data_IF_015343014024
#
_entry.id   IF_015343014024
#
_cell.length_a   1.000
_cell.length_b   1.000
_cell.length_c   1.000
_cell.angle_alpha   90.00
_cell.angle_beta   90.00
_cell.angle_gamma   90.00
#
_symmetry.space_group_name_H-M   'P 1'
#
loop_
_entity.id
_entity.type
_entity.pdbx_description
1 polymer ?
#
# COMPACT_ATOMS: atom_id res chain seq x y z
N UNK A 1 20.09 -22.50 10.92
CA UNK A 1 19.15 -22.45 9.48
C UNK A 1 17.88 -21.08 9.96
N UNK A 2 18.06 -20.60 11.27
CA UNK A 2 16.45 -19.44 11.37
C UNK A 2 16.69 -18.02 10.44
N UNK A 3 18.22 -17.61 10.14
CA UNK A 3 18.35 -16.83 9.86
C UNK A 3 17.98 -15.97 8.34
N UNK A 4 17.35 -16.90 7.13
CA UNK A 4 16.82 -16.97 6.00
C UNK A 4 15.41 -15.95 5.97
N UNK A 5 14.65 -16.37 7.24
CA UNK A 5 13.40 -16.09 7.17
C UNK A 5 13.23 -14.32 7.70
N UNK A 6 13.95 -14.04 8.19
CA UNK A 6 13.58 -12.62 8.75
C UNK A 6 14.40 -11.33 8.00
N UNK A 7 15.01 -11.59 6.90
CA UNK A 7 15.42 -10.61 5.83
C UNK A 7 14.23 -10.25 4.74
N UNK A 8 13.11 -10.72 4.54
CA UNK A 8 12.32 -10.24 3.56
C UNK A 8 11.60 -9.43 4.14
N UNK A 9 11.09 -9.49 5.49
CA UNK A 9 10.08 -8.72 6.51
C UNK A 9 10.55 -7.70 7.04
N UNK A 10 12.49 -7.61 7.75
CA UNK A 10 13.14 -6.06 8.03
C UNK A 10 13.10 -5.42 6.34
N UNK A 11 13.07 -6.05 5.65
CA UNK A 11 13.19 -5.03 4.32
C UNK A 11 12.11 -3.89 3.95
N UNK A 12 10.82 -4.91 4.48
CA UNK A 12 9.69 -4.40 3.89
C UNK A 12 8.97 -2.91 4.77
N UNK A 13 9.83 -3.20 6.00
CA UNK A 13 9.55 -2.39 7.28
C UNK A 13 10.33 -1.08 6.89
N UNK A 14 11.08 -1.04 6.21
CA UNK A 14 12.47 -0.44 5.80
C UNK A 14 12.09 1.08 5.03
N UNK A 15 11.20 0.34 3.72
CA UNK A 15 10.50 0.70 2.70
C UNK A 15 9.07 1.81 3.09
N UNK A 16 8.90 0.96 4.30
CA UNK A 16 7.27 1.76 4.76
C UNK A 16 8.07 3.17 5.19
N UNK A 17 9.02 2.96 6.38
CA UNK A 17 9.75 3.91 7.43
C UNK A 17 10.19 5.13 6.18
N UNK A 18 10.48 4.71 5.39
CA UNK A 18 11.16 5.77 4.02
C UNK A 18 9.88 6.22 3.26
N UNK A 19 8.71 5.88 3.17
CA UNK A 19 7.72 6.72 2.66
C UNK A 19 6.81 7.79 3.70
N UNK A 20 6.51 7.49 5.28
CA UNK A 20 6.44 8.01 6.39
C UNK A 20 7.51 9.28 6.62
N UNK A 21 8.32 9.06 6.56
CA UNK A 21 9.75 10.15 6.49
C UNK A 21 9.76 11.33 5.27
N UNK A 22 8.95 10.96 4.40
CA UNK A 22 8.90 11.36 2.77
C UNK A 22 7.64 12.64 3.08
N UNK A 23 6.47 11.90 3.32
CA UNK A 23 5.30 12.56 3.98
C UNK A 23 5.82 13.94 5.02
N UNK A 24 6.76 13.45 5.85
CA UNK A 24 6.85 14.38 7.32
C UNK A 24 7.47 15.49 6.93
N UNK A 25 8.44 15.04 5.23
CA UNK A 25 10.21 15.98 4.61
C UNK A 25 9.26 17.09 3.70
N UNK A 26 8.57 16.40 2.64
CA UNK A 26 8.43 16.81 1.77
C UNK A 26 6.50 17.63 2.03
N UNK A 27 4.94 16.86 2.26
CA UNK A 27 4.13 16.80 2.39
C UNK A 27 3.83 17.79 3.98
N UNK A 28 4.20 18.55 4.77
CA UNK A 28 4.69 19.05 5.90
C UNK A 28 3.42 19.71 5.98
N UNK A 29 2.95 20.89 5.31
CA UNK A 29 2.23 21.61 4.94
C UNK A 29 0.52 21.67 4.47
N UNK A 30 0.47 20.61 4.22
CA UNK A 30 -0.61 20.53 3.63
C UNK A 30 -1.41 19.47 4.84
N UNK A 31 -2.99 19.14 4.91
CA UNK A 31 -3.49 18.33 5.59
C UNK A 31 -3.78 16.97 4.95
N UNK A 32 -2.72 16.12 5.16
CA UNK A 32 -2.06 14.80 4.74
C UNK A 32 -2.44 13.54 6.02
N UNK A 33 -3.37 13.04 5.85
CA UNK A 33 -3.27 11.97 6.79
C UNK A 33 -2.39 10.50 6.40
N UNK A 34 -1.35 10.44 6.91
CA UNK A 34 -0.90 8.56 6.64
C UNK A 34 -1.32 7.64 7.67
N UNK A 35 -2.15 6.56 6.82
CA UNK A 35 -2.50 5.56 7.74
C UNK A 35 -1.51 4.39 6.90
N UNK A 36 -1.19 3.42 7.77
CA UNK A 36 -0.07 2.44 7.60
C UNK A 36 -0.26 1.12 8.12
N UNK A 37 -0.12 0.23 6.69
CA UNK A 37 -0.39 -1.12 7.15
C UNK A 37 -2.11 -1.55 7.29
N UNK A 38 -2.60 -0.97 6.76
CA UNK A 38 -4.00 -1.57 6.46
C UNK A 38 -4.50 -2.92 5.84
N UNK A 39 -4.98 -3.74 6.64
CA UNK A 39 -5.67 -4.89 6.23
C UNK A 39 -6.90 -4.78 6.75
N UNK A 40 -7.75 -5.19 4.95
CA UNK A 40 -9.03 -4.90 5.58
C UNK A 40 -9.42 -5.85 4.06
N UNK A 41 -10.50 -6.34 4.74
CA UNK A 41 -11.32 -7.27 3.93
C UNK A 41 -11.58 -7.44 2.60
N UNK A 42 -11.55 -8.02 1.81
CA UNK A 42 -11.20 -8.20 0.01
C UNK A 42 -12.85 -8.60 -0.56
N UNK A 43 -13.59 -8.72 0.33
CA UNK A 43 -14.89 -9.30 0.18
C UNK A 43 -15.35 -10.75 -0.29
N UNK A 44 -13.99 -11.06 -0.57
CA UNK A 44 -15.02 -12.77 -1.10
C UNK A 44 -13.97 -13.95 -0.17
N UNK A 45 -14.08 -13.27 1.67
CA UNK A 45 -13.38 -13.65 2.91
C UNK A 45 -12.23 -13.94 3.06
N UNK A 46 -11.44 -13.41 2.18
CA UNK A 46 -9.78 -13.24 1.92
C UNK A 46 -9.39 -11.69 2.57
N UNK A 47 -8.52 -11.18 2.69
CA UNK A 47 -7.83 -9.91 2.86
C UNK A 47 -6.95 -9.47 2.13
N UNK A 48 -6.82 -8.11 2.05
CA UNK A 48 -5.67 -7.15 1.82
C UNK A 48 -4.80 -6.48 2.46
N UNK A 49 -3.63 -6.15 2.54
CA UNK A 49 -2.94 -5.76 3.15
C UNK A 49 -2.06 -4.34 2.09
N UNK A 50 -2.78 -3.31 2.62
CA UNK A 50 -2.21 -1.77 2.10
C UNK A 50 -0.75 -1.50 2.98
N UNK A 51 0.53 -1.15 2.19
CA UNK A 51 1.46 -0.76 2.72
C UNK A 51 0.39 0.76 3.50
N UNK A 52 0.26 1.57 2.43
CA UNK A 52 0.27 2.82 2.92
C UNK A 52 -1.08 3.86 2.20
N UNK A 53 -1.94 4.33 2.61
CA UNK A 53 -2.87 5.01 2.40
C UNK A 53 -2.38 6.29 2.48
N UNK A 54 -2.92 7.27 1.68
CA UNK A 54 -2.78 8.61 2.24
C UNK A 54 -3.61 9.69 2.06
N UNK A 55 -4.36 9.81 2.88
CA UNK A 55 -5.80 10.94 2.41
C UNK A 55 -5.72 12.22 2.91
N UNK A 56 -5.87 12.87 1.35
CA UNK A 56 -5.97 14.53 1.64
C UNK A 56 -7.18 15.12 1.22
N UNK A 57 -7.39 16.08 1.07
CA UNK A 57 -8.56 16.97 0.46
C UNK A 57 -8.29 17.00 -1.24
N UNK A 58 -7.19 16.47 -1.80
CA UNK A 58 -7.01 16.95 -3.15
C UNK A 58 -7.03 14.88 -3.68
N UNK A 59 -7.38 14.46 -2.85
CA UNK A 59 -7.57 13.07 -3.45
C UNK A 59 -7.19 11.32 -2.27
N UNK A 60 -6.77 10.30 -2.60
CA UNK A 60 -6.33 9.17 -1.78
C UNK A 60 -5.06 8.67 -2.57
N UNK A 61 -4.38 8.60 -2.13
CA UNK A 61 -3.22 7.98 -2.65
C UNK A 61 -3.17 6.81 -1.83
N UNK A 62 -2.93 5.46 -2.80
CA UNK A 62 -3.17 4.16 -2.33
C UNK A 62 -1.53 3.64 -2.73
N UNK A 63 -0.67 3.50 -1.90
CA UNK A 63 0.95 3.66 -2.47
C UNK A 63 1.26 2.03 -1.65
N UNK A 64 1.90 1.38 -2.98
CA UNK A 64 2.47 -0.07 -2.44
C UNK A 64 4.17 0.92 -2.97
N UNK A 65 4.50 -0.45 -1.71
CA UNK A 65 6.25 0.15 -1.93
C UNK A 65 7.21 -1.49 -2.12
N UNK A 66 8.30 -1.25 -2.54
CA UNK A 66 9.17 -2.27 -3.23
C UNK A 66 10.46 -1.59 -3.11
N UNK A 67 11.06 -2.25 -1.87
CA UNK A 67 12.33 -2.40 -1.33
C UNK A 67 13.22 -3.50 -2.08
N UNK A 68 13.51 -2.91 -3.67
CA UNK A 68 14.15 -3.68 -4.11
C UNK A 68 15.44 -2.88 -4.65
N UNK A 69 16.36 -3.77 -4.81
CA UNK A 69 18.10 -3.36 -5.38
C UNK A 69 18.36 -3.64 -6.88
N UNK A 70 18.79 -3.23 -7.62
CA UNK A 70 19.20 -3.79 -8.88
C UNK A 70 18.75 -3.25 -10.00
N UNK A 71 18.55 -3.82 -10.97
CA UNK A 71 17.75 -3.82 -12.25
C UNK A 71 16.02 -4.27 -12.10
N UNK A 72 15.15 -3.60 -12.45
CA UNK A 72 14.18 -3.82 -12.08
C UNK A 72 13.29 -3.82 -14.15
N UNK A 73 12.80 -4.74 -14.71
CA UNK A 73 12.33 -4.97 -15.62
C UNK A 73 10.52 -5.06 -15.49
N UNK A 74 10.18 -4.46 -16.22
CA UNK A 74 8.66 -4.77 -16.08
C UNK A 74 7.58 -3.79 -17.31
N UNK A 75 6.18 -3.95 -17.49
CA UNK A 75 5.65 -3.18 -17.81
C UNK A 75 4.10 -2.73 -16.98
N UNK A 76 3.08 -2.44 -17.05
CA UNK A 76 1.67 -2.40 -16.67
C UNK A 76 1.08 -3.83 -17.43
N UNK A 77 0.98 -4.25 -18.37
CA UNK A 77 0.36 -5.12 -18.80
C UNK A 77 0.78 -6.72 -18.03
N UNK A 78 2.27 -6.35 -18.20
CA UNK A 78 2.83 -8.36 -17.20
C UNK A 78 2.33 -8.45 -16.01
N UNK A 79 1.67 -9.96 -15.71
CA UNK A 79 1.56 -10.13 -14.50
C UNK A 79 3.17 -9.69 -13.72
N UNK A 80 3.71 -10.76 -14.20
CA UNK A 80 5.20 -10.60 -13.07
C UNK A 80 6.35 -9.84 -13.78
N UNK A 81 6.89 -9.21 -12.96
CA UNK A 81 8.18 -8.57 -13.35
C UNK A 81 9.37 -9.42 -12.94
N UNK A 82 10.59 -8.71 -13.30
CA UNK A 82 12.31 -9.28 -12.86
C UNK A 82 12.63 -8.02 -12.07
N UNK A 83 13.21 -8.78 -11.22
CA UNK A 83 14.31 -7.84 -10.58
C UNK A 83 15.84 -9.12 -11.25
N UNK A 84 16.84 -8.14 -11.16
CA UNK A 84 17.92 -8.44 -11.65
C UNK A 84 18.95 -8.02 -10.87
N UNK A 85 19.94 -8.86 -9.80
CA UNK A 85 21.27 -8.75 -9.18
C UNK A 85 22.42 -8.99 -9.71
N UNK A 86 23.59 -8.49 -10.45
CA UNK A 86 24.31 -8.95 -10.86
C UNK A 86 23.77 -10.58 -11.90
N UNK A 87 24.50 -11.96 -11.42
CA UNK A 87 23.96 -12.55 -12.36
C UNK A 87 22.47 -13.39 -12.18
N UNK A 88 22.17 -12.68 -10.87
CA UNK A 88 20.63 -13.66 -10.55
C UNK A 88 19.82 -13.13 -11.24
N UNK A 89 18.42 -13.13 -11.73
CA UNK A 89 17.24 -12.93 -11.42
C UNK A 89 16.30 -13.37 -11.03
N UNK A 90 15.17 -12.49 -10.27
CA UNK A 90 14.23 -13.10 -9.21
C UNK A 90 12.54 -12.49 -10.31
N UNK A 91 11.73 -13.48 -10.32
CA UNK A 91 10.17 -12.80 -10.22
C UNK A 91 9.84 -12.42 -9.15
N UNK A 92 8.74 -11.49 -9.45
CA UNK A 92 7.90 -10.51 -8.26
C UNK A 92 6.60 -10.45 -9.20
N UNK A 93 5.50 -10.71 -8.52
CA UNK A 93 4.03 -9.96 -9.17
C UNK A 93 4.34 -8.17 -9.25
N UNK A 94 3.46 -8.40 -10.31
CA UNK A 94 3.58 -6.55 -10.94
C UNK A 94 2.54 -5.61 -9.78
N UNK A 95 3.66 -4.91 -9.54
CA UNK A 95 3.27 -4.09 -8.23
C UNK A 95 2.10 -3.17 -8.68
N UNK A 96 1.83 -2.75 -9.81
CA UNK A 96 0.42 -2.42 -10.30
C UNK A 96 -0.51 -3.02 -10.10
N UNK A 97 -0.73 -4.29 -10.74
CA UNK A 97 -1.99 -4.98 -10.37
C UNK A 97 -2.23 -5.69 -9.13
N UNK A 98 -1.21 -5.71 -8.61
CA UNK A 98 -1.12 -5.35 -6.95
C UNK A 98 -2.13 -3.86 -6.13
N UNK A 99 -1.37 -3.08 -6.60
CA UNK A 99 -2.30 -1.98 -5.85
C UNK A 99 -3.51 -1.83 -6.39
N UNK A 100 -3.80 -2.52 -8.05
CA UNK A 100 -4.98 -2.23 -8.58
C UNK A 100 -6.13 -2.80 -7.56
N UNK A 101 -5.81 -4.00 -7.11
CA UNK A 101 -6.30 -4.82 -6.39
C UNK A 101 -6.91 -4.13 -4.66
N UNK A 102 -6.20 -3.65 -4.50
CA UNK A 102 -5.62 -2.56 -2.92
C UNK A 102 -6.99 -1.25 -3.50
N UNK A 103 -6.97 -0.57 -4.34
CA UNK A 103 -8.16 0.30 -5.21
C UNK A 103 -9.22 -0.03 -5.55
N UNK A 104 -9.55 -1.50 -5.76
CA UNK A 104 -11.06 -2.39 -5.81
C UNK A 104 -11.40 -2.39 -4.48
N UNK A 105 -11.01 -3.11 -3.22
CA UNK A 105 -11.41 -2.92 -2.52
C UNK A 105 -11.66 -1.54 -1.45
N UNK A 106 -10.53 -0.37 -1.68
CA UNK A 106 -11.41 0.47 -1.39
C UNK A 106 -11.95 1.49 -2.41
N UNK A 107 -12.59 1.16 -3.23
CA UNK A 107 -14.03 1.70 -4.03
C UNK A 107 -15.13 1.30 -3.75
N UNK A 108 -15.03 -0.14 -3.17
CA UNK A 108 -16.38 -1.04 -2.54
C UNK A 108 -16.62 -0.17 -0.78
N UNK A 109 -15.52 -0.67 -0.73
CA UNK A 109 -15.65 -0.02 1.14
C UNK A 109 -16.09 1.61 1.47
N UNK A 110 -15.60 2.35 0.42
CA UNK A 110 -16.07 3.84 0.22
C UNK A 110 -17.07 4.17 -0.75
N UNK A 111 -17.51 3.36 -1.44
CA UNK A 111 -18.67 3.81 -2.48
C UNK A 111 -19.77 4.38 -1.88
N UNK A 112 -19.87 4.73 -0.87
CA UNK A 112 -20.79 5.61 -0.15
C UNK A 112 -20.56 7.35 -0.24
N UNK A 113 -19.11 7.40 -0.02
CA UNK A 113 -18.38 8.32 0.52
C UNK A 113 -17.95 8.86 -0.43
N UNK A 114 -17.19 8.40 -1.22
CA UNK A 114 -16.33 8.86 -2.23
C UNK A 114 -16.09 8.05 -3.79
N UNK A 115 -15.57 9.20 -5.04
CA UNK A 115 -16.12 8.62 -6.39
C UNK A 115 -14.40 7.68 -6.48
N UNK A 116 -14.34 6.98 -7.34
CA UNK A 116 -13.61 5.83 -7.70
C UNK A 116 -12.52 6.64 -8.04
N UNK A 117 -12.90 7.94 -8.95
CA UNK A 117 -11.37 8.82 -9.24
C UNK A 117 -10.92 9.41 -8.37
N UNK A 118 -11.21 9.55 -7.33
CA UNK A 118 -10.34 10.42 -6.23
C UNK A 118 -9.42 9.42 -5.64
N UNK A 119 -9.42 8.09 -6.15
CA UNK A 119 -8.53 6.89 -5.49
C UNK A 119 -7.27 6.43 -6.55
N UNK A 120 -6.16 7.15 -6.33
CA UNK A 120 -4.51 7.48 -7.02
C UNK A 120 -3.72 6.41 -6.60
N UNK A 121 -3.52 5.34 -7.68
CA UNK A 121 -2.37 4.57 -7.23
C UNK A 121 -0.75 5.61 -7.16
N UNK A 122 -0.09 4.60 -6.59
CA UNK A 122 0.85 5.09 -6.64
C UNK A 122 2.12 3.85 -5.86
N UNK A 123 3.20 3.64 -6.69
CA UNK A 123 4.32 2.96 -6.84
C UNK A 123 5.42 2.96 -6.77
N UNK A 124 5.78 2.94 -5.75
CA UNK A 124 7.34 3.12 -4.95
C UNK A 124 8.79 2.64 -4.42
N UNK A 125 9.43 2.50 -5.33
CA UNK A 125 10.36 1.50 -5.58
C UNK A 125 11.69 2.46 -4.62
N UNK A 126 12.59 1.65 -3.89
CA UNK A 126 13.32 2.20 -2.81
C UNK A 126 14.83 3.00 -3.90
N UNK A 127 15.20 3.86 -3.50
CA UNK A 127 16.77 4.70 -4.60
C UNK A 127 17.31 3.38 -5.54
N UNK A 128 17.84 2.47 -4.81
CA UNK A 128 18.82 1.35 -4.94
C UNK A 128 18.17 0.56 -6.08
N UNK A 129 16.73 0.80 -6.67
CA UNK A 129 16.30 0.19 -7.78
C UNK A 129 16.80 0.98 -9.00
N UNK A 130 16.67 0.58 -10.60
CA UNK A 130 17.43 1.14 -11.53
C UNK A 130 16.04 0.20 -12.70
N UNK A 131 15.66 1.29 -13.13
CA UNK A 131 14.87 0.69 -14.28
C UNK A 131 15.50 0.85 -15.00
N UNK A 132 14.83 -0.51 -15.96
CA UNK A 132 15.59 -0.85 -17.37
C UNK A 132 14.28 -1.16 -18.59
N UNK A 133 13.53 -0.43 -17.96
CA UNK A 133 12.04 -0.63 -19.14
C UNK A 133 11.24 0.87 -18.64
N UNK A 134 10.63 1.72 -19.39
CA UNK A 134 9.82 2.61 -19.59
C UNK A 134 8.80 2.30 -18.33
N UNK A 135 8.69 3.42 -17.64
CA UNK A 135 7.39 3.02 -16.75
C UNK A 135 6.44 3.65 -16.27
N UNK A 136 5.27 3.97 -16.20
CA UNK A 136 4.04 4.52 -16.32
C UNK A 136 4.26 5.74 -15.25
N UNK A 137 3.70 6.99 -15.55
CA UNK A 137 3.76 7.93 -14.54
C UNK A 137 3.38 7.93 -12.93
N UNK A 138 2.79 6.70 -12.37
CA UNK A 138 2.52 6.43 -11.46
C UNK A 138 3.30 5.48 -10.64
N UNK A 139 4.51 5.34 -11.49
CA UNK A 139 5.56 4.47 -10.93
C UNK A 139 6.58 5.05 -10.53
N UNK A 140 7.22 5.31 -9.06
CA UNK A 140 8.57 6.33 -8.95
C UNK A 140 9.61 5.79 -8.31
N UNK A 141 10.51 6.35 -8.21
CA UNK A 141 11.68 5.95 -7.54
C UNK A 141 12.57 7.02 -6.30
N UNK A 142 12.60 6.60 -5.08
CA UNK A 142 13.29 7.16 -3.91
C UNK A 142 11.81 8.08 -3.83
N UNK A 143 11.64 9.86 -3.94
CA UNK A 143 10.68 10.85 -3.08
C UNK A 143 10.25 11.33 -4.41
N UNK A 144 10.76 10.80 -5.65
CA UNK A 144 9.79 11.43 -6.49
C UNK A 144 7.99 11.42 -6.84
N UNK A 145 7.42 10.52 -6.22
CA UNK A 145 6.01 10.50 -5.87
C UNK A 145 5.51 11.62 -5.15
N UNK A 146 6.04 12.21 -4.02
CA UNK A 146 5.55 13.48 -3.51
C UNK A 146 5.32 14.49 -4.26
N UNK A 147 6.08 15.13 -5.76
CA UNK A 147 5.44 15.92 -6.56
C UNK A 147 4.31 15.42 -7.20
N UNK A 148 4.64 13.89 -7.24
CA UNK A 148 2.98 13.63 -8.10
C UNK A 148 1.80 13.69 -6.91
N UNK A 149 2.12 13.73 -6.07
CA UNK A 149 0.82 13.66 -4.80
C UNK A 149 0.25 15.47 -4.94
N UNK A 150 1.46 16.24 -4.85
CA UNK A 150 1.43 18.13 -4.84
C UNK A 150 0.65 18.32 -6.03
N UNK A 151 1.28 17.81 -7.26
CA UNK A 151 0.08 18.38 -8.34
C UNK A 151 -1.21 17.79 -8.38
N UNK A 152 -2.01 17.26 -7.42
CA UNK A 152 -3.13 17.31 -6.93
C UNK A 152 -3.25 18.67 -6.04
N UNK A 153 -3.98 19.51 -7.21
CA UNK A 153 -3.84 21.16 -5.79
C UNK A 153 -5.46 21.39 -5.76
N UNK A 154 -6.91 20.67 -6.47
CA UNK A 154 -8.08 21.02 -5.94
C UNK A 154 -8.53 20.11 -5.50
N UNK A 155 -9.52 20.98 -4.43
CA UNK A 155 -9.86 20.46 -3.66
C UNK A 155 -11.31 19.81 -3.98
N UNK A 156 -10.90 18.36 -3.48
CA UNK A 156 -12.00 17.28 -4.66
C UNK A 156 -12.58 16.84 -2.91
N UNK A 157 -12.15 16.67 -1.63
CA UNK A 157 -12.84 15.98 -1.10
C UNK A 157 -12.99 16.81 0.18
N UNK A 158 -14.14 17.00 1.20
CA UNK A 158 -14.01 18.09 2.00
C UNK A 158 -13.86 17.15 3.48
N UNK A 159 -13.35 18.30 3.82
CA UNK A 159 -12.94 17.91 5.72
C UNK A 159 -13.96 16.74 6.42
N UNK A 160 -15.11 17.22 6.32
CA UNK A 160 -16.28 15.98 6.89
C UNK A 160 -16.31 14.96 6.09
N UNK A 161 -15.78 14.60 5.02
CA UNK A 161 -15.68 13.57 3.92
C UNK A 161 -14.20 12.80 4.42
N UNK A 162 -13.32 13.53 4.46
CA UNK A 162 -11.75 12.51 5.35
C UNK A 162 -12.00 12.34 6.56
N UNK A 163 -13.11 12.83 7.16
CA UNK A 163 -13.37 12.28 8.51
C UNK A 163 -13.84 11.11 8.81
N UNK A 164 -15.03 11.10 8.10
CA UNK A 164 -16.05 9.97 7.43
C UNK A 164 -15.28 8.46 6.77
N UNK A 165 -14.63 8.41 5.84
CA UNK A 165 -13.22 7.88 5.33
C UNK A 165 -12.24 7.31 6.42
N UNK A 166 -12.04 7.90 7.25
CA UNK A 166 -11.25 7.62 8.63
C UNK A 166 -12.21 6.56 9.55
N UNK A 167 -13.09 7.07 10.04
CA UNK A 167 -13.48 6.57 10.62
C UNK A 167 -14.37 5.38 10.16
N UNK A 168 -14.34 5.05 8.44
CA UNK A 168 -14.42 3.76 8.25
C UNK A 168 -13.85 3.11 8.12
N UNK A 169 -12.48 3.33 8.00
CA UNK A 169 -10.98 2.70 7.68
C UNK A 169 -10.67 1.71 8.97
N UNK A 170 -10.95 2.50 10.28
CA UNK A 170 -10.76 2.32 11.66
C UNK A 170 -11.30 1.15 12.29
N UNK A 171 -13.03 1.14 11.74
CA UNK A 171 -13.82 0.66 12.00
C UNK A 171 -13.78 -0.98 11.64
N UNK A 172 -13.53 -0.96 10.06
CA UNK A 172 -12.94 -2.17 9.23
C UNK A 172 -12.01 -2.97 9.89
N UNK A 173 -10.79 -2.48 10.32
CA UNK A 173 -9.47 -2.66 10.74
C UNK A 173 -10.21 -3.18 12.47
N UNK A 174 -10.91 -2.59 13.25
CA UNK A 174 -11.24 -2.98 14.16
C UNK A 174 -11.76 -4.16 14.35
N UNK A 175 -13.00 -4.12 13.78
CA UNK A 175 -13.96 -5.68 13.40
C UNK A 175 -13.53 -6.55 13.10
N UNK A 176 -12.31 -6.95 12.10
CA UNK A 176 -11.49 -7.53 11.40
C UNK A 176 -10.44 -8.16 12.91
N UNK A 177 -9.39 -7.29 13.53
CA UNK A 177 -9.21 -7.59 14.88
C UNK A 177 -9.60 -8.68 15.86
N UNK A 178 -11.07 -7.84 15.89
CA UNK A 178 -11.83 -9.00 16.72
C UNK A 178 -12.02 -10.22 16.50
N UNK A 179 -12.48 -10.50 15.28
CA UNK A 179 -13.30 -11.58 14.45
C UNK A 179 -11.82 -12.54 14.45
N UNK A 180 -10.47 -12.23 14.31
CA UNK A 180 -9.26 -13.05 14.31
C UNK A 180 -8.71 -12.84 15.80
N UNK A 181 -9.12 -12.87 16.87
CA UNK A 181 -8.68 -13.03 18.02
C UNK A 181 -9.93 -14.17 18.40
N UNK A 182 -11.22 -13.65 17.85
CA UNK A 182 -12.32 -14.58 18.69
C UNK A 182 -12.24 -16.14 18.03
N UNK A 183 -11.73 -16.09 16.63
CA UNK A 183 -11.23 -17.28 15.60
C UNK A 183 -9.82 -18.15 16.45
N UNK A 184 -9.44 -17.39 16.61
CA UNK A 184 -7.86 -18.36 17.26
C UNK A 184 -8.14 -18.30 18.94
N UNK A 185 -9.26 -17.63 19.71
CA UNK A 185 -9.48 -18.22 21.19
C UNK A 185 -10.65 -19.56 20.83
N UNK A 186 -11.27 -19.83 20.42
CA UNK A 186 -12.13 -21.03 19.52
C UNK A 186 -11.32 -22.15 19.04
N UNK A 187 -10.38 -21.81 18.37
CA UNK A 187 -9.53 -22.83 18.23
C UNK A 187 -8.14 -23.32 18.98
N UNK A 188 -8.39 -22.29 20.07
CA UNK A 188 -7.37 -23.02 21.25
C UNK A 188 -7.94 -23.47 22.42
N UNK A 189 -9.48 -23.37 22.50
CA UNK A 189 -10.58 -24.54 23.07
C UNK A 189 -10.59 -25.49 22.60
N UNK A 190 -10.96 -25.73 21.28
CA UNK A 190 -10.85 -27.11 20.43
C UNK A 190 -9.79 -27.79 20.93
N UNK A 191 -8.25 -27.29 20.78
CA UNK A 191 -7.28 -28.36 20.89
C UNK A 191 -7.07 -28.65 22.32
N UNK A 192 -7.70 -28.20 23.52
CA UNK A 192 -7.76 -28.41 24.80
C UNK A 192 -8.68 -29.46 25.30
N UNK A 193 -9.66 -29.58 23.94
CA UNK A 193 -10.97 -31.09 24.28
C UNK A 193 -11.07 -32.05 23.70
N UNK A 194 -9.62 -31.79 22.42
CA UNK A 194 -9.07 -33.35 22.19
C UNK A 194 -7.73 -33.82 22.64
#
# INVERSE_FOLDING_TARGET
>A
MIFKLFKPFLKGKLGEFAVAAHVKLYLKDLQYILLNDLTLPDGTGATTQIDHLLLSPYGIFVIETKNYKGWIFGNERQKIWTQKIYKNSYKFQNPIHQNYKHIKVLEQLLADIVEPDLLHSVIVFMPDAVFKTPMPNHVFRGAGWTDYVKSFDQQMISETKLKRIQLRLEKEVLEKSWKINREHVENLKQRKQS
#
